data_IF_843610100560
#
_entry.id   IF_843610100560
#
_cell.length_a   1.000
_cell.length_b   1.000
_cell.length_c   1.000
_cell.angle_alpha   90.00
_cell.angle_beta   90.00
_cell.angle_gamma   90.00
#
_symmetry.space_group_name_H-M   'P 1'
#
loop_
_entity.id
_entity.type
_entity.pdbx_description
1 polymer ?
#
# COMPACT_ATOMS: atom_id res chain seq x y z
N UNK A 1 -10.92 25.99 12.76
CA UNK A 1 -11.07 25.39 11.69
C UNK A 1 -11.10 23.90 11.13
N UNK A 2 -12.81 23.75 10.95
CA UNK A 2 -13.06 22.28 11.25
C UNK A 2 -12.65 21.42 10.10
N UNK A 3 -12.04 20.48 11.02
CA UNK A 3 -11.57 19.00 10.30
C UNK A 3 -12.43 18.37 9.98
N UNK A 4 -12.53 18.92 7.99
CA UNK A 4 -12.84 17.45 7.14
C UNK A 4 -12.67 16.72 7.80
N UNK A 5 -14.03 16.18 7.92
CA UNK A 5 -13.95 14.44 8.07
C UNK A 5 -13.71 13.68 6.88
N UNK A 6 -12.68 12.62 7.09
CA UNK A 6 -12.20 12.12 5.86
C UNK A 6 -12.82 10.93 5.56
N UNK A 7 -13.48 10.98 4.28
CA UNK A 7 -14.58 10.06 3.59
C UNK A 7 -13.88 9.60 2.43
N UNK A 8 -13.76 8.06 2.97
CA UNK A 8 -13.08 7.20 1.55
C UNK A 8 -13.93 7.13 0.61
N UNK A 9 -13.66 7.27 -0.62
CA UNK A 9 -15.07 7.44 -1.97
C UNK A 9 -14.82 6.10 -2.57
N UNK A 10 -13.63 4.81 -2.16
CA UNK A 10 -13.28 3.90 -3.12
C UNK A 10 -14.16 2.38 -2.19
N UNK A 11 -15.00 2.44 -1.35
CA UNK A 11 -15.81 1.61 -0.57
C UNK A 11 -15.47 0.37 -1.64
N UNK A 12 -16.70 0.35 -3.12
CA UNK A 12 -16.55 -0.71 -3.85
C UNK A 12 -15.53 -1.47 -4.11
N UNK A 13 -14.71 -0.67 -4.39
CA UNK A 13 -13.31 -0.84 -5.12
C UNK A 13 -12.54 -1.72 -3.99
N UNK A 14 -12.57 -1.87 -2.60
CA UNK A 14 -11.84 -2.40 -1.62
C UNK A 14 -12.71 -3.77 -1.43
N UNK A 15 -13.80 -3.61 -1.83
CA UNK A 15 -14.48 -4.95 -1.70
C UNK A 15 -14.46 -6.32 -3.05
N UNK A 16 -14.11 -5.20 -4.36
CA UNK A 16 -13.64 -6.13 -5.60
C UNK A 16 -12.11 -6.57 -5.68
N UNK A 17 -11.46 -5.54 -4.67
CA UNK A 17 -10.05 -5.94 -4.61
C UNK A 17 -10.02 -7.14 -3.21
N UNK A 18 -10.87 -7.22 -2.96
CA UNK A 18 -10.77 -8.64 -1.99
C UNK A 18 -11.19 -10.07 -2.94
N UNK A 19 -11.21 -9.93 -3.62
CA UNK A 19 -11.65 -11.11 -5.10
C UNK A 19 -10.31 -11.20 -5.81
N UNK A 20 -9.08 -10.37 -5.53
CA UNK A 20 -7.96 -10.87 -5.84
C UNK A 20 -6.82 -11.58 -5.15
N UNK A 21 -7.50 -12.72 -5.02
CA UNK A 21 -6.52 -13.78 -4.44
C UNK A 21 -4.52 -13.87 -4.46
N UNK A 22 -4.46 -13.75 -5.86
CA UNK A 22 -2.78 -14.05 -6.18
C UNK A 22 -2.47 -12.52 -6.43
N UNK A 23 -2.99 -11.60 -6.08
CA UNK A 23 -2.82 -10.49 -5.77
C UNK A 23 -2.34 -9.77 -4.26
N UNK A 24 -3.63 -9.96 -3.72
CA UNK A 24 -3.38 -10.12 -2.13
C UNK A 24 -2.21 -11.41 -1.65
N UNK A 25 -2.34 -12.17 -1.92
CA UNK A 25 -1.40 -13.31 -1.71
C UNK A 25 0.34 -13.17 -1.90
N UNK A 26 0.17 -11.94 -3.09
CA UNK A 26 1.81 -11.16 -3.61
C UNK A 26 2.06 -10.40 -2.48
N UNK A 27 0.93 -9.36 -2.46
CA UNK A 27 1.51 -7.88 -1.26
C UNK A 27 1.45 -9.09 0.44
N UNK A 28 0.52 -10.06 0.92
CA UNK A 28 1.44 -10.65 1.92
C UNK A 28 2.42 -11.35 1.86
N UNK A 29 3.10 -11.83 1.05
CA UNK A 29 4.23 -11.96 0.64
C UNK A 29 5.68 -11.25 1.02
N UNK A 30 5.34 -9.67 0.53
CA UNK A 30 6.12 -9.06 0.33
C UNK A 30 6.49 -8.74 2.13
N UNK A 31 4.75 -8.35 2.77
CA UNK A 31 5.23 -8.39 3.81
C UNK A 31 5.58 -9.45 4.71
N UNK A 32 5.85 -10.80 5.21
CA UNK A 32 6.36 -11.65 5.34
C UNK A 32 7.63 -11.90 5.17
N UNK A 33 8.51 -11.43 4.02
CA UNK A 33 9.76 -11.40 3.83
C UNK A 33 9.91 -10.85 4.73
N UNK A 34 9.76 -9.45 4.86
CA UNK A 34 10.54 -8.28 6.07
C UNK A 34 10.50 -8.42 7.24
N UNK A 35 9.18 -9.21 7.69
CA UNK A 35 8.94 -10.01 9.05
C UNK A 35 10.00 -11.20 9.27
N UNK A 36 10.81 -12.15 8.14
CA UNK A 36 11.59 -13.01 8.40
C UNK A 36 13.07 -12.70 9.42
N UNK A 37 12.93 -13.78 10.30
CA UNK A 37 14.46 -13.67 11.11
C UNK A 37 14.05 -12.64 12.39
N UNK A 38 13.04 -12.16 12.57
CA UNK A 38 12.76 -10.70 13.75
C UNK A 38 12.42 -11.05 14.84
N UNK A 39 12.86 -11.01 15.46
CA UNK A 39 11.98 -12.02 16.98
C UNK A 39 10.90 -11.37 17.68
N UNK A 40 10.93 -9.88 17.36
CA UNK A 40 9.36 -9.50 17.92
C UNK A 40 8.51 -8.75 16.91
N UNK A 41 8.21 -8.41 16.86
CA UNK A 41 6.45 -7.94 15.42
C UNK A 41 5.45 -7.45 15.83
N UNK A 42 6.13 -6.15 16.06
CA UNK A 42 5.11 -4.82 16.19
C UNK A 42 4.69 -4.60 15.06
N UNK A 43 3.92 -4.42 14.46
CA UNK A 43 3.56 -4.50 13.09
C UNK A 43 2.39 -3.65 12.99
N UNK A 44 2.34 -2.15 12.22
CA UNK A 44 1.26 -1.24 11.81
C UNK A 44 0.34 -1.58 10.03
N UNK A 45 -0.53 -1.77 10.17
CA UNK A 45 -1.34 -1.29 8.91
C UNK A 45 -1.82 0.34 8.82
N UNK A 46 -0.83 1.01 7.89
CA UNK A 46 -0.57 1.98 7.73
C UNK A 46 -1.70 2.74 6.43
N UNK A 47 -3.26 2.87 6.94
CA UNK A 47 -4.42 2.91 5.58
C UNK A 47 -4.86 1.36 5.82
N UNK A 48 -5.24 1.23 7.03
CA UNK A 48 -6.17 -0.84 6.91
C UNK A 48 -7.15 -0.97 6.69
N UNK A 49 -7.94 -0.18 6.09
CA UNK A 49 -9.26 -0.02 5.12
C UNK A 49 -10.66 -1.09 5.92
N UNK A 50 -10.69 -2.00 5.35
CA UNK A 50 -11.78 -2.87 6.29
C UNK A 50 -10.68 -4.19 6.93
N UNK A 51 -9.63 -4.01 6.73
CA UNK A 51 -8.63 -4.82 7.18
C UNK A 51 -8.19 -6.04 6.83
N UNK A 52 -8.37 -6.51 5.21
CA UNK A 52 -8.06 -7.48 4.40
C UNK A 52 -6.75 -8.18 4.43
N UNK A 53 -5.53 -7.03 4.67
CA UNK A 53 -4.26 -7.30 5.15
C UNK A 53 -4.36 -7.81 6.59
N UNK A 54 -4.71 -7.25 7.50
CA UNK A 54 -4.63 -7.30 8.76
C UNK A 54 -4.88 -8.67 9.16
N UNK A 55 -6.04 -9.34 8.75
CA UNK A 55 -6.95 -10.35 8.69
C UNK A 55 -6.16 -11.53 7.93
N UNK A 56 -5.52 -11.24 7.31
CA UNK A 56 -4.51 -12.64 6.56
C UNK A 56 -3.20 -12.74 7.44
N UNK A 57 -2.89 -11.51 8.18
CA UNK A 57 -1.18 -11.85 8.71
C UNK A 57 -1.76 -12.36 10.47
N UNK A 58 -3.02 -12.13 10.68
CA UNK A 58 -3.71 -12.46 12.08
C UNK A 58 -3.73 -14.12 12.07
N UNK A 59 -4.30 -14.65 10.41
CA UNK A 59 -4.57 -16.04 10.17
C UNK A 59 -3.26 -16.99 9.85
N UNK A 60 -1.69 -15.97 10.22
CA UNK A 60 -0.43 -16.81 10.00
C UNK A 60 -0.23 -15.97 11.59
N UNK A 61 -0.66 -15.47 12.33
CA UNK A 61 -0.51 -15.60 14.13
C UNK A 61 0.40 -14.34 14.51
N UNK A 62 0.49 -13.32 13.41
CA UNK A 62 1.02 -11.95 13.50
C UNK A 62 -0.15 -10.92 14.23
N UNK A 63 0.26 -9.95 14.96
CA UNK A 63 -0.63 -9.37 15.37
C UNK A 63 0.00 -8.40 14.85
N UNK A 64 -1.57 -6.94 14.05
CA UNK A 64 -1.31 -5.87 13.86
C UNK A 64 -2.26 -4.81 14.19
N UNK A 65 -1.98 -3.78 14.94
CA UNK A 65 -2.03 -2.48 15.08
C UNK A 65 -2.66 -1.50 13.55
N UNK A 66 -4.17 -1.25 12.94
CA UNK A 66 -4.19 -0.77 12.57
C UNK A 66 -4.54 0.97 12.77
N UNK A 67 -4.05 1.60 11.65
CA UNK A 67 -4.50 2.61 11.81
C UNK A 67 -4.88 3.12 10.31
N UNK A 68 -6.04 3.73 10.69
CA UNK A 68 -7.48 4.39 9.63
C UNK A 68 -8.17 5.78 9.99
N UNK A 69 -8.09 6.83 8.91
CA UNK A 69 -8.74 7.79 9.04
C UNK A 69 -9.92 7.70 8.89
N UNK A 70 -10.62 6.78 8.17
CA UNK A 70 -12.23 6.71 8.25
C UNK A 70 -12.99 5.74 9.36
N UNK A 71 -13.90 6.87 9.95
CA UNK A 71 -14.81 6.52 11.21
C UNK A 71 -15.21 5.22 10.75
N UNK A 72 -16.25 4.58 9.86
CA UNK A 72 -16.87 3.40 9.46
C UNK A 72 -15.83 2.45 9.24
N UNK A 73 -14.70 2.72 8.76
CA UNK A 73 -13.29 1.71 8.49
C UNK A 73 -13.24 1.32 9.63
N UNK A 74 -12.82 2.55 10.52
CA UNK A 74 -12.54 1.85 12.02
C UNK A 74 -13.77 0.79 13.15
N UNK A 75 -14.77 1.22 12.83
CA UNK A 75 -15.82 0.79 13.39
C UNK A 75 -15.81 -0.81 13.06
N UNK A 76 -15.35 -1.24 11.74
CA UNK A 76 -15.27 -2.23 10.99
C UNK A 76 -14.21 -3.06 11.83
N UNK A 77 -12.94 -2.68 11.42
CA UNK A 77 -11.79 -2.92 12.22
C UNK A 77 -11.54 -3.32 13.92
N UNK A 78 -12.79 -2.23 14.60
CA UNK A 78 -13.02 -2.84 15.68
C UNK A 78 -14.00 -4.02 16.44
N UNK A 79 -14.96 -4.06 15.75
CA UNK A 79 -16.04 -4.94 15.54
C UNK A 79 -15.44 -6.33 14.88
N UNK A 80 -13.64 -6.41 14.83
CA UNK A 80 -12.44 -7.14 14.53
C UNK A 80 -11.78 -7.44 15.50
N UNK A 81 -11.90 -7.07 16.45
CA UNK A 81 -11.00 -7.17 17.55
C UNK A 81 -9.85 -6.06 17.28
N UNK A 82 -9.28 -5.65 16.43
CA UNK A 82 -8.00 -4.66 16.21
C UNK A 82 -8.33 -3.74 17.06
N UNK A 83 -6.92 -3.35 17.65
CA UNK A 83 -6.35 -2.07 17.76
C UNK A 83 -6.36 -0.86 16.72
N UNK A 84 -7.23 0.11 16.64
CA UNK A 84 -7.47 0.68 16.06
C UNK A 84 -7.04 2.50 16.41
N UNK A 85 -6.16 2.72 15.39
CA UNK A 85 -5.45 4.21 15.94
C UNK A 85 -6.37 5.18 14.69
N UNK A 86 -6.41 6.59 14.50
CA UNK A 86 -7.11 7.61 13.65
C UNK A 86 -5.86 8.02 13.38
N UNK A 87 -4.23 8.99 13.80
CA UNK A 87 -3.51 9.60 13.71
C UNK A 87 -2.45 9.02 14.18
N UNK A 88 -1.52 9.42 13.46
CA UNK A 88 -0.15 8.56 13.48
C UNK A 88 0.21 9.76 14.69
N UNK A 89 0.26 10.63 14.80
CA UNK A 89 0.66 11.73 15.90
C UNK A 89 0.25 10.87 17.28
N UNK A 90 -0.67 10.23 17.30
CA UNK A 90 -1.16 9.46 18.72
C UNK A 90 -0.17 8.57 18.99
N UNK A 91 0.91 8.12 18.23
CA UNK A 91 1.83 6.91 18.18
C UNK A 91 2.80 7.47 18.96
N UNK A 92 3.87 6.47 19.97
CA UNK A 92 4.68 6.73 20.81
C UNK A 92 5.65 6.40 19.54
N UNK A 93 6.92 7.19 19.99
CA UNK A 93 8.23 6.78 18.80
C UNK A 93 8.50 5.55 19.12
N UNK A 94 9.40 5.08 18.02
CA UNK A 94 10.23 3.48 18.07
C UNK A 94 9.16 2.72 18.52
N UNK A 95 7.72 2.33 18.14
CA UNK A 95 6.77 1.52 18.36
C UNK A 95 7.15 0.29 17.66
N UNK A 96 7.11 0.89 15.95
CA UNK A 96 6.99 -0.30 15.39
C UNK A 96 8.23 -1.46 14.56
N UNK A 97 7.94 -2.43 14.54
CA UNK A 97 8.94 -3.01 14.05
C UNK A 97 9.13 -3.01 11.95
N UNK A 98 7.72 -3.08 11.77
CA UNK A 98 7.64 -2.95 10.54
C UNK A 98 5.98 -2.46 10.26
N UNK A 99 6.25 -0.64 9.40
CA UNK A 99 5.16 -0.24 9.35
C UNK A 99 5.03 -0.47 7.48
N UNK A 100 3.74 -1.19 7.23
CA UNK A 100 3.08 -1.78 5.55
C UNK A 100 1.91 -0.28 5.08
N UNK A 101 2.09 0.13 4.11
CA UNK A 101 1.20 1.08 3.16
C UNK A 101 0.83 0.47 1.86
N UNK A 102 -0.22 0.08 1.64
CA UNK A 102 -0.13 -0.51 0.50
C UNK A 102 -1.62 0.46 -0.37
N UNK A 103 -0.95 0.96 -1.49
CA UNK A 103 -2.10 1.71 -1.88
C UNK A 103 -2.91 2.95 -1.11
N UNK A 104 -2.03 3.30 0.16
CA UNK A 104 -2.51 4.48 0.63
C UNK A 104 -1.49 5.88 0.23
N UNK A 105 -0.22 6.12 0.25
CA UNK A 105 0.15 7.06 0.11
C UNK A 105 -0.47 8.11 -1.15
N UNK A 106 -1.01 7.27 -2.61
CA UNK A 106 -1.62 8.06 -3.46
C UNK A 106 -2.83 8.92 -3.12
N UNK A 107 -3.35 8.56 -1.96
CA UNK A 107 -4.43 9.07 -1.63
C UNK A 107 -4.08 10.30 -0.56
N UNK A 108 -2.91 10.48 -0.20
CA UNK A 108 -2.44 11.62 0.80
C UNK A 108 -1.86 12.78 -0.18
N UNK A 109 -2.00 14.06 0.16
CA UNK A 109 -2.04 14.98 -0.29
C UNK A 109 -0.21 15.25 0.19
N UNK A 110 -0.30 15.99 1.81
CA UNK A 110 0.97 15.33 2.05
C UNK A 110 1.76 14.36 1.85
N UNK A 111 1.97 13.85 1.09
CA UNK A 111 2.80 12.22 1.81
C UNK A 111 4.20 12.78 1.94
N UNK A 112 4.90 12.98 1.82
CA UNK A 112 6.14 13.57 2.45
C UNK A 112 6.41 13.77 3.82
N UNK A 113 5.10 14.60 4.09
CA UNK A 113 4.98 15.21 5.59
C UNK A 113 4.64 13.45 6.53
N UNK A 114 3.52 13.13 5.90
CA UNK A 114 2.86 11.22 6.32
C UNK A 114 3.97 10.72 6.42
N UNK A 115 5.12 10.55 5.72
CA UNK A 115 6.32 9.47 5.37
C UNK A 115 7.12 9.52 6.83
N UNK A 116 7.38 11.10 7.14
CA UNK A 116 8.36 11.45 7.81
C UNK A 116 7.76 11.23 9.49
N UNK A 117 6.50 11.33 9.19
CA UNK A 117 5.69 11.12 10.28
C UNK A 117 5.89 9.43 11.00
N UNK A 118 5.65 8.88 9.90
CA UNK A 118 6.18 7.48 10.02
C UNK A 118 7.07 6.73 10.13
N UNK A 119 8.25 7.39 10.03
CA UNK A 119 9.42 6.81 10.29
C UNK A 119 10.11 7.81 11.51
N UNK A 120 9.46 8.21 12.20
CA UNK A 120 9.19 8.69 13.85
C UNK A 120 8.76 7.62 14.67
N UNK A 121 8.15 6.40 14.11
CA UNK A 121 7.43 5.29 14.83
C UNK A 121 7.95 4.60 14.49
N UNK A 122 8.54 4.09 13.80
CA UNK A 122 9.62 3.09 13.47
C UNK A 122 10.71 2.94 14.72
N UNK A 123 10.87 1.74 14.84
CA UNK A 123 11.80 0.96 15.86
C UNK A 123 13.40 1.62 15.29
N UNK A 124 14.13 1.40 15.92
CA UNK A 124 15.91 0.73 15.70
C UNK A 124 15.80 0.22 14.87
N UNK A 125 16.14 0.25 13.40
CA UNK A 125 16.25 -1.40 12.02
C UNK A 125 14.45 -1.61 11.82
N UNK A 126 13.87 -0.86 12.24
CA UNK A 126 12.27 -1.05 11.44
C UNK A 126 12.79 -0.52 10.14
N UNK A 127 11.45 -1.22 9.74
CA UNK A 127 11.37 -1.25 8.20
C UNK A 127 9.87 -1.15 7.76
N UNK A 128 10.10 0.57 7.11
CA UNK A 128 8.71 0.75 6.02
C UNK A 128 8.88 -0.08 4.96
N UNK A 129 7.43 -0.61 4.53
CA UNK A 129 7.24 -1.04 3.21
C UNK A 129 6.00 -0.21 2.63
N UNK A 130 6.52 0.30 1.42
CA UNK A 130 5.50 1.46 0.51
C UNK A 130 5.21 0.75 -0.39
N UNK A 131 4.08 0.18 -0.90
CA UNK A 131 3.50 -0.08 -2.20
C UNK A 131 2.30 0.74 -3.26
N UNK A 132 2.59 1.36 -4.03
CA UNK A 132 1.76 2.55 -4.40
C UNK A 132 2.05 2.37 -6.00
N UNK A 133 0.70 2.72 -7.00
CA UNK A 133 0.20 2.68 -8.35
C UNK A 133 1.67 3.81 -8.89
N UNK A 134 2.17 3.43 -10.04
CA UNK A 134 3.77 3.56 -10.71
C UNK A 134 3.27 4.25 -11.76
N UNK A 135 3.82 5.92 -12.25
CA UNK A 135 4.06 6.36 -13.31
C UNK A 135 2.95 7.04 -13.81
N UNK A 136 2.93 8.67 -13.31
CA UNK A 136 1.88 9.74 -13.61
C UNK A 136 1.09 9.46 -15.21
N UNK A 137 2.10 9.01 -16.08
CA UNK A 137 1.49 8.27 -17.55
C UNK A 137 0.34 7.40 -17.70
N UNK A 138 0.62 6.84 -16.53
CA UNK A 138 -1.05 5.91 -16.57
C UNK A 138 -2.07 6.30 -15.55
N UNK A 139 -2.15 7.58 -15.50
CA UNK A 139 -2.88 8.34 -14.21
C UNK A 139 -4.56 8.35 -15.20
N UNK A 140 -5.47 8.17 -14.69
CA UNK A 140 -6.53 7.86 -15.74
C UNK A 140 -7.86 7.94 -14.94
N UNK A 141 -9.25 8.09 -15.16
CA UNK A 141 -10.44 8.00 -14.95
C UNK A 141 -10.02 7.37 -13.37
N UNK A 142 -10.21 6.49 -13.71
CA UNK A 142 -10.29 5.16 -12.42
C UNK A 142 -9.24 5.75 -10.79
N UNK A 143 -8.17 6.47 -11.18
CA UNK A 143 -7.57 6.92 -10.34
C UNK A 143 -8.39 8.17 -9.14
N UNK A 144 -8.66 9.01 -10.80
CA UNK A 144 -9.53 10.67 -10.19
C UNK A 144 -11.09 10.17 -9.28
N UNK A 145 -11.22 8.46 -10.00
CA UNK A 145 -12.62 8.16 -9.21
C UNK A 145 -12.30 7.77 -7.70
N UNK A 146 -11.37 7.06 -7.27
CA UNK A 146 -10.43 6.76 -6.12
C UNK A 146 -10.31 8.00 -4.94
N UNK A 147 -9.70 8.88 -6.08
CA UNK A 147 -8.92 10.08 -4.88
C UNK A 147 -8.04 9.99 -5.26
N UNK A 148 -7.20 9.47 -6.06
CA UNK A 148 -5.69 9.87 -6.17
C UNK A 148 -5.43 10.95 -6.32
N UNK A 149 -4.73 11.63 -5.69
CA UNK A 149 -4.04 12.41 -6.00
C UNK A 149 -2.47 12.14 -6.79
N UNK A 150 -1.80 11.48 -6.82
CA UNK A 150 -0.89 11.20 -7.84
C UNK A 150 -0.28 9.58 -8.24
N UNK A 151 -0.18 9.60 -9.23
CA UNK A 151 1.39 7.92 -8.96
C UNK A 151 2.77 8.07 -8.72
N UNK A 152 3.12 7.51 -8.52
CA UNK A 152 4.66 7.28 -7.82
C UNK A 152 5.65 6.93 -9.20
N UNK A 153 6.90 7.41 -8.91
CA UNK A 153 8.38 7.09 -9.70
C UNK A 153 9.38 6.33 -8.71
N UNK A 154 10.40 5.56 -9.36
CA UNK A 154 11.04 5.42 -7.99
C UNK A 154 12.14 6.52 -7.60
N UNK A 155 12.44 7.80 -8.14
CA UNK A 155 13.05 8.81 -7.77
C UNK A 155 12.03 9.32 -6.40
N UNK A 156 10.91 9.68 -6.85
CA UNK A 156 10.23 9.99 -5.48
C UNK A 156 10.66 9.10 -4.22
N UNK A 157 10.10 7.95 -4.43
CA UNK A 157 10.15 7.08 -2.96
C UNK A 157 11.55 7.50 -2.38
N UNK A 158 12.78 7.11 -3.43
CA UNK A 158 14.05 6.93 -3.03
C UNK A 158 14.16 8.70 -2.01
N UNK A 159 13.94 9.79 -2.82
CA UNK A 159 13.67 11.30 -2.27
C UNK A 159 12.83 11.06 -0.77
N UNK A 160 11.87 10.58 -0.82
CA UNK A 160 11.13 10.32 0.21
C UNK A 160 12.22 9.37 1.87
N UNK A 161 12.86 8.23 1.30
CA UNK A 161 13.72 7.89 2.34
C UNK A 161 14.77 8.65 2.40
N UNK A 162 15.50 8.89 1.72
CA UNK A 162 16.74 9.72 1.38
C UNK A 162 16.62 11.02 2.94
N UNK A 163 15.26 11.72 2.71
CA UNK A 163 15.30 13.08 3.43
C UNK A 163 15.28 12.74 4.50
N UNK A 164 14.72 11.63 4.88
CA UNK A 164 14.31 10.81 6.87
C UNK A 164 15.16 9.56 6.77
N UNK A 165 16.64 9.97 6.62
CA UNK A 165 17.07 9.34 6.69
C UNK A 165 17.52 7.72 6.91
N UNK A 166 16.90 7.38 5.90
CA UNK A 166 16.24 5.91 5.65
C UNK A 166 17.39 5.10 4.70
N UNK A 167 17.73 3.51 5.15
CA UNK A 167 18.36 3.00 3.77
C UNK A 167 17.73 1.92 3.33
N UNK A 168 17.83 2.32 2.12
CA UNK A 168 16.84 2.14 0.96
C UNK A 168 17.17 0.28 0.78
N UNK A 169 16.31 -0.54 0.99
CA UNK A 169 16.36 -2.17 1.02
C UNK A 169 16.54 -2.69 -0.09
N UNK A 170 15.37 -2.19 -1.07
CA UNK A 170 14.52 -2.83 -2.33
C UNK A 170 13.81 -1.56 -2.63
N UNK A 171 13.82 -1.40 -4.17
CA UNK A 171 13.00 -0.09 -4.61
C UNK A 171 12.72 -0.72 -6.03
N UNK A 172 12.03 -1.07 -6.44
CA UNK A 172 11.72 -1.73 -7.93
C UNK A 172 10.24 -1.51 -8.02
N UNK A 173 9.78 -1.39 -9.43
CA UNK A 173 8.33 -2.11 -10.13
C UNK A 173 8.10 -3.17 -9.77
N UNK A 174 6.52 -3.10 -9.57
CA UNK A 174 5.92 -4.58 -9.71
C UNK A 174 5.10 -4.82 -10.82
N UNK A 175 4.44 -6.21 -11.13
CA UNK A 175 3.04 -5.36 -11.97
C UNK A 175 3.22 -5.27 -13.22
N UNK A 176 4.21 -6.36 -14.31
CA UNK A 176 4.67 -5.28 -15.66
C UNK A 176 3.78 -5.71 -16.49
N UNK A 177 2.49 -6.50 -16.43
CA UNK A 177 1.60 -7.41 -17.35
C UNK A 177 0.71 -6.05 -16.84
N UNK A 178 0.28 -5.84 -15.86
CA UNK A 178 -0.74 -4.67 -15.43
C UNK A 178 -0.20 -3.56 -16.00
N UNK A 179 1.29 -2.91 -15.95
CA UNK A 179 1.19 -1.96 -16.66
C UNK A 179 0.78 -1.59 -18.28
N UNK A 180 0.93 -2.76 -19.10
CA UNK A 180 0.32 -2.78 -20.30
C UNK A 180 -1.16 -3.04 -20.56
N UNK A 181 -1.94 -3.05 -19.29
CA UNK A 181 -3.56 -3.44 -19.23
C UNK A 181 -3.84 -2.00 -18.41
N UNK A 182 -2.93 -1.41 -17.25
CA UNK A 182 -3.67 -0.22 -17.72
C UNK A 182 -3.23 0.99 -18.73
N UNK A 183 -2.04 0.73 -19.19
CA UNK A 183 -2.48 1.62 -20.77
C UNK A 183 -3.51 1.35 -21.65
N UNK A 184 -3.86 0.24 -21.78
CA UNK A 184 -4.96 -0.43 -22.74
C UNK A 184 -6.24 0.15 -22.13
N UNK A 185 -6.35 0.26 -20.51
CA UNK A 185 -7.69 0.95 -20.14
C UNK A 185 -7.00 2.58 -20.38
N UNK A 186 -6.62 2.93 -20.46
CA UNK A 186 -6.27 4.29 -20.62
C UNK A 186 -6.44 4.86 -22.17
N UNK A 187 -6.26 4.19 -22.88
CA UNK A 187 -6.85 4.39 -24.18
C UNK A 187 -7.90 3.92 -24.65
N UNK A 188 -8.48 2.99 -24.46
CA UNK A 188 -9.84 3.28 -23.97
C UNK A 188 -10.69 4.56 -24.15
N UNK A 189 -10.23 5.49 -23.34
CA UNK A 189 -10.93 6.89 -22.76
C UNK A 189 -12.36 6.54 -22.36
N UNK A 190 -12.21 5.32 -21.19
CA UNK A 190 -13.29 4.93 -20.50
C UNK A 190 -13.49 6.27 -19.21
N UNK A 191 -14.76 7.07 -19.81
CA UNK A 191 -14.36 8.16 -18.45
C UNK A 191 -15.43 7.82 -17.07
N UNK A 192 -16.00 6.52 -16.82
CA UNK A 192 -16.53 5.76 -15.89
C UNK A 192 -15.88 5.52 -14.79
N UNK A 193 -14.04 5.32 -15.07
CA UNK A 193 -13.62 4.60 -14.33
C UNK A 193 -13.71 3.36 -13.95
N UNK A 194 -14.62 3.08 -14.06
CA UNK A 194 -15.41 1.79 -13.14
C UNK A 194 -14.69 0.08 -13.80
N UNK A 195 -13.94 -0.40 -13.38
CA UNK A 195 -13.54 -1.91 -14.09
C UNK A 195 -14.35 -2.89 -12.98
N UNK A 196 -15.09 -3.94 -14.06
CA UNK A 196 -16.16 -5.25 -13.40
C UNK A 196 -15.07 -5.75 -12.57
N UNK A 197 -15.99 -6.11 -11.54
CA UNK A 197 -15.31 -7.57 -11.07
C UNK A 197 -15.39 -9.22 -11.36
N UNK A 198 -15.45 -8.84 -12.81
CA UNK A 198 -15.01 -10.02 -13.62
C UNK A 198 -13.74 -10.23 -14.35
N UNK A 199 -13.25 -8.52 -14.22
CA UNK A 199 -12.20 -8.18 -15.13
C UNK A 199 -10.94 -8.14 -14.17
N UNK A 200 -11.60 -8.41 -12.85
CA UNK A 200 -10.59 -8.08 -11.57
C UNK A 200 -10.19 -9.40 -11.71
N UNK A 201 -11.34 -10.46 -11.50
CA UNK A 201 -11.41 -11.71 -11.34
C UNK A 201 -10.01 -12.61 -12.32
N UNK A 202 -10.43 -12.22 -13.22
CA UNK A 202 -10.04 -12.84 -14.77
C UNK A 202 -8.15 -11.95 -14.70
N UNK A 203 -8.33 -11.23 -14.89
CA UNK A 203 -7.05 -10.41 -14.38
C UNK A 203 -6.11 -11.52 -13.16
N UNK A 204 -6.74 -11.31 -12.51
CA UNK A 204 -6.02 -11.64 -11.08
C UNK A 204 -5.53 -13.58 -11.63
N UNK A 205 -6.41 -14.01 -11.83
CA UNK A 205 -6.39 -15.43 -11.97
C UNK A 205 -5.47 -16.09 -13.25
N UNK A 206 -5.41 -15.15 -14.23
CA UNK A 206 -4.55 -15.33 -15.46
C UNK A 206 -3.59 -13.93 -15.43
N UNK A 207 -3.65 -13.01 -15.69
CA UNK A 207 -2.61 -12.10 -16.22
C UNK A 207 -1.55 -11.75 -15.25
N UNK A 208 -2.01 -11.61 -13.42
CA UNK A 208 -1.55 -11.72 -12.62
C UNK A 208 0.04 -12.46 -12.02
N UNK A 209 -0.46 -13.90 -12.21
CA UNK A 209 0.70 -15.05 -12.49
C UNK A 209 1.73 -14.83 -13.64
N UNK A 210 1.49 -14.71 -14.48
CA UNK A 210 2.13 -14.16 -15.76
C UNK A 210 3.12 -12.74 -15.37
N UNK A 211 2.25 -11.96 -15.09
CA UNK A 211 3.30 -10.36 -14.30
C UNK A 211 4.11 -10.74 -13.12
N UNK A 212 4.09 -11.81 -12.42
CA UNK A 212 5.32 -12.12 -11.32
C UNK A 212 6.28 -12.67 -12.04
N UNK A 213 5.92 -13.64 -13.16
CA UNK A 213 6.90 -15.12 -13.57
C UNK A 213 7.60 -13.58 -14.27
N UNK A 214 7.35 -12.71 -14.69
CA UNK A 214 8.24 -11.60 -15.63
C UNK A 214 8.84 -10.44 -14.83
N UNK A 215 8.50 -10.12 -13.73
CA UNK A 215 8.35 -9.57 -12.57
C UNK A 215 9.96 -9.05 -12.21
N UNK A 216 10.99 -10.11 -11.98
CA UNK A 216 12.59 -10.43 -11.88
C UNK A 216 12.91 -10.06 -12.90
N UNK A 217 13.02 -9.90 -14.22
CA UNK A 217 13.22 -9.00 -15.72
C UNK A 217 12.86 -7.76 -15.53
N UNK A 218 11.86 -7.67 -15.34
CA UNK A 218 11.19 -6.23 -15.80
C UNK A 218 11.18 -5.12 -14.96
N UNK A 219 11.25 -5.84 -13.56
CA UNK A 219 11.43 -4.83 -12.48
C UNK A 219 11.69 -3.31 -12.16
N UNK A 220 13.20 -3.48 -12.67
CA UNK A 220 14.27 -2.02 -12.66
C UNK A 220 13.25 -0.94 -13.97
N UNK A 221 12.68 -1.35 -15.36
CA UNK A 221 12.42 -0.35 -16.19
C UNK A 221 10.68 -0.09 -15.94
N UNK A 222 10.17 -1.13 -15.53
CA UNK A 222 8.45 -0.43 -15.78
C UNK A 222 7.59 -1.79 -14.68
N UNK A 223 6.30 -1.16 -15.01
CA UNK A 223 5.28 -2.29 -13.58
C UNK A 223 4.06 -1.47 -13.58
N UNK A 224 2.96 -1.87 -12.72
CA UNK A 224 1.74 -0.83 -12.91
C UNK A 224 1.96 -0.31 -11.39
N UNK A 225 2.87 -0.96 -10.27
CA UNK A 225 3.07 -0.07 -9.19
C UNK A 225 4.86 -0.10 -8.77
N UNK A 226 4.97 0.26 -7.55
CA UNK A 226 6.74 0.51 -7.21
C UNK A 226 6.29 0.23 -5.90
N UNK A 227 7.33 -0.53 -5.49
CA UNK A 227 7.67 -0.87 -4.09
C UNK A 227 8.95 -0.05 -3.53
N UNK A 228 8.81 0.26 -2.13
CA UNK A 228 9.88 0.64 -1.33
C UNK A 228 9.76 0.20 -0.27
N UNK A 229 11.30 -0.46 -0.08
CA UNK A 229 11.33 -0.82 1.30
C UNK A 229 12.42 -0.39 1.77
N UNK A 230 12.30 0.42 3.17
CA UNK A 230 13.40 1.29 3.77
C UNK A 230 13.65 0.83 5.21
N UNK A 231 14.48 0.62 5.67
CA UNK A 231 14.74 0.73 7.02
C UNK A 231 15.34 1.76 7.56
N UNK A 232 15.11 2.13 9.08
CA UNK A 232 15.39 3.29 9.58
C UNK A 232 16.78 3.00 10.02
N UNK A 233 18.00 3.92 10.15
CA UNK A 233 19.26 4.33 10.68
C UNK A 233 19.03 5.39 11.72
N UNK A 234 17.56 5.39 12.67
CA UNK A 234 18.30 6.19 13.89
C UNK A 234 18.48 5.31 14.70
N UNK A 235 19.82 5.98 15.56
CA UNK A 235 20.85 5.58 16.77
C UNK A 235 20.39 5.39 18.09
#
# INVERSE_FOLDING_TARGET
>A
LSKKTFVYTGHENLEAMTEAINYNGYLIKLILRELAGKKTKRVLDFGAGSGTYADMLQKKGIEVDCLEPDKKLQATLRSKGYKVLSDAKDLKPESYDLIYALNVFEHIEDDHGNFAALTKILAKDGIVLIYVPAFQSLFSSMDKLVGHYRRYRKNRLKHMANNNNMTIMKLHYCDPVGFAAALAFKATRNSSGVISAKSIKLYDRIAFPVSTLLEPILKHTFGKNVVLVAKNNAE
#
